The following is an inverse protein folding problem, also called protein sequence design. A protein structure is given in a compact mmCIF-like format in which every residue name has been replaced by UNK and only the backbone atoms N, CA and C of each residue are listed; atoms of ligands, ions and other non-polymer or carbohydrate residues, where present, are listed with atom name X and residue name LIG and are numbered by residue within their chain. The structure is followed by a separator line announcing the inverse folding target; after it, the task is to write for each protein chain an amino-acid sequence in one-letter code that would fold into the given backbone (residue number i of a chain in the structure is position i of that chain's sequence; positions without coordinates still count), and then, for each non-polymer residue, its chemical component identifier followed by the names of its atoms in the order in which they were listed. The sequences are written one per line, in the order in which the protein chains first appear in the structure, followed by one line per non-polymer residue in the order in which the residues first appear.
data_IF_796904689119
#
_entry.id   IF_796904689119
#
_cell.length_a   1.000
_cell.length_b   1.000
_cell.length_c   1.000
_cell.angle_alpha   90.00
_cell.angle_beta   90.00
_cell.angle_gamma   90.00
#
_symmetry.space_group_name_H-M   'P 1'
#
loop_
_entity.id
_entity.type
_entity.pdbx_description
1 polymer ?
#
# COMPACT_ATOMS: atom_id res chain seq x y z
N UNK A 1 9.91 -13.94 -2.72
CA UNK A 1 8.85 -13.35 -2.53
C UNK A 1 8.57 -11.99 -3.80
N UNK A 2 8.04 -12.55 -4.57
CA UNK A 2 8.67 -11.35 -5.93
C UNK A 2 8.04 -9.77 -5.31
N UNK A 3 8.77 -9.09 -5.55
CA UNK A 3 8.34 -7.51 -5.62
C UNK A 3 6.74 -7.14 -5.72
N UNK A 4 5.93 -7.35 -6.77
CA UNK A 4 4.97 -7.30 -7.11
C UNK A 4 3.80 -7.59 -5.80
N UNK A 5 3.90 -9.10 -5.09
CA UNK A 5 3.10 -9.42 -4.29
C UNK A 5 3.68 -8.17 -3.13
N UNK A 6 4.86 -7.61 -2.65
CA UNK A 6 4.84 -7.22 -1.72
C UNK A 6 4.01 -5.33 -1.93
N UNK A 7 4.38 -5.07 -2.97
CA UNK A 7 3.51 -3.80 -3.35
C UNK A 7 1.68 -4.02 -2.96
N UNK A 8 1.64 -5.02 -3.77
CA UNK A 8 -0.40 -5.63 -3.90
C UNK A 8 -0.23 -5.62 -2.32
N UNK A 9 1.10 -6.27 -1.21
CA UNK A 9 0.54 -6.35 0.18
C UNK A 9 0.50 -5.31 1.18
N UNK A 10 1.23 -3.77 0.66
CA UNK A 10 1.29 -3.01 1.16
C UNK A 10 0.45 -2.39 1.69
N UNK A 11 -1.12 -1.86 1.28
CA UNK A 11 -2.36 -1.46 1.67
C UNK A 11 -3.10 -2.85 2.70
N UNK A 12 -2.75 -4.05 2.57
CA UNK A 12 -3.12 -4.84 3.49
C UNK A 12 -2.80 -4.84 4.96
N UNK A 13 -1.52 -3.56 5.05
CA UNK A 13 -1.06 -3.62 6.93
C UNK A 13 -2.09 -2.56 7.34
N UNK A 14 -2.39 -1.30 6.37
CA UNK A 14 -3.64 -0.42 7.53
C UNK A 14 -4.65 -0.62 7.61
N UNK A 15 -5.50 -0.97 6.37
CA UNK A 15 -6.27 -2.24 6.50
C UNK A 15 -6.38 -3.27 7.89
N UNK A 16 -5.43 -4.10 8.08
CA UNK A 16 -5.41 -5.13 9.06
C UNK A 16 -5.40 -4.16 10.67
N UNK A 17 -4.67 -3.14 10.62
CA UNK A 17 -4.75 -2.40 11.86
C UNK A 17 -6.15 -1.44 12.19
N UNK A 18 -6.89 -1.00 11.17
CA UNK A 18 -8.42 -0.28 11.10
C UNK A 18 -8.55 -1.72 11.66
N UNK A 19 -9.07 -2.83 10.76
CA UNK A 19 -9.47 -4.13 11.46
C UNK A 19 -9.60 -4.33 13.01
N UNK A 20 -8.21 -4.37 13.16
CA UNK A 20 -7.63 -4.81 14.57
C UNK A 20 -8.09 -3.58 15.70
N UNK A 21 -8.56 -2.06 15.46
CA UNK A 21 -9.14 -1.74 16.22
C UNK A 21 -10.21 -1.77 17.32
N UNK A 22 -10.94 -3.07 17.12
CA UNK A 22 -11.81 -3.49 17.99
C UNK A 22 -11.33 -4.12 19.05
N UNK A 23 -10.25 -5.49 18.65
CA UNK A 23 -9.37 -6.11 19.47
C UNK A 23 -8.24 -5.63 20.32
N UNK A 24 -8.49 -3.99 19.95
CA UNK A 24 -6.99 -4.06 20.86
C UNK A 24 -7.47 -2.95 21.76
N UNK A 25 -6.82 -3.32 22.97
CA UNK A 25 -7.88 -2.69 24.60
C UNK A 25 -7.00 -1.08 24.63
N UNK A 26 -6.10 -1.00 24.07
CA UNK A 26 -4.93 -0.15 24.07
C UNK A 26 -5.77 1.49 23.39
N UNK A 27 -6.55 1.00 21.97
CA UNK A 27 -7.28 1.56 20.88
C UNK A 27 -8.48 2.49 21.78
N UNK A 28 -9.08 1.22 23.09
CA UNK A 28 -10.42 1.51 22.99
C UNK A 28 -10.20 2.05 24.86
N UNK A 29 -9.06 1.89 25.05
CA UNK A 29 -8.82 2.54 26.52
C UNK A 29 -9.07 3.74 26.90
N UNK A 30 -9.57 4.27 27.84
CA UNK A 30 -9.44 5.84 28.69
C UNK A 30 -8.60 6.67 28.04
N UNK A 31 -7.68 6.21 27.49
CA UNK A 31 -6.02 7.05 27.25
C UNK A 31 -6.03 7.84 26.28
N UNK A 32 -6.00 9.03 26.85
CA UNK A 32 -6.05 10.40 25.96
C UNK A 32 -4.49 10.25 25.29
N UNK A 33 -4.69 10.56 23.91
CA UNK A 33 -3.42 10.57 23.18
C UNK A 33 -3.49 12.26 22.62
N UNK A 34 -2.55 12.90 23.00
CA UNK A 34 -2.36 14.79 22.12
C UNK A 34 -3.43 14.97 22.65
N UNK A 35 -4.12 14.60 24.18
CA UNK A 35 -5.74 15.52 24.49
C UNK A 35 -7.19 14.86 23.61
N UNK A 36 -6.48 13.95 22.91
CA UNK A 36 -8.07 12.91 21.73
C UNK A 36 -8.14 11.49 21.99
N UNK A 37 -9.21 11.00 21.73
CA UNK A 37 -9.31 9.57 22.70
C UNK A 37 -8.30 8.95 21.36
N UNK A 38 -7.40 8.09 22.36
CA UNK A 38 -6.94 7.20 21.54
C UNK A 38 -6.96 6.99 20.21
N UNK A 39 -8.54 5.91 20.44
CA UNK A 39 -9.00 5.38 19.04
C UNK A 39 -8.96 6.76 17.35
N UNK A 40 -9.65 7.64 18.13
CA UNK A 40 -9.21 8.76 16.86
C UNK A 40 -7.78 8.65 16.11
N UNK A 41 -6.61 8.78 17.16
CA UNK A 41 -5.61 8.87 16.63
C UNK A 41 -5.11 7.97 16.28
N UNK A 42 -5.29 6.19 16.28
CA UNK A 42 -4.81 5.03 16.17
C UNK A 42 -5.97 5.34 14.45
N UNK A 43 -7.01 5.27 14.15
CA UNK A 43 -7.65 5.68 13.04
C UNK A 43 -7.32 6.46 12.30
N UNK A 44 -7.29 7.72 12.58
CA UNK A 44 -7.00 8.87 11.78
C UNK A 44 -5.78 8.96 11.34
N UNK A 45 -4.56 8.07 12.14
CA UNK A 45 -2.98 7.85 11.60
C UNK A 45 -3.06 6.80 10.55
N UNK A 46 -3.78 5.77 10.72
CA UNK A 46 -3.96 4.51 9.72
C UNK A 46 -4.95 5.33 8.55
N UNK A 47 -5.98 5.62 8.58
CA UNK A 47 -6.61 6.40 7.27
C UNK A 47 -5.63 7.55 6.61
N UNK A 48 -4.49 8.16 7.58
CA UNK A 48 -3.76 8.85 6.35
C UNK A 48 -2.66 7.86 5.47
N UNK A 49 -2.52 6.86 6.40
CA UNK A 49 -1.28 5.82 5.76
C UNK A 49 -1.82 5.22 4.45
N UNK A 50 -3.77 5.36 4.28
CA UNK A 50 -3.79 4.30 3.33
C UNK A 50 -3.48 5.15 1.97
N UNK A 51 -3.44 6.66 2.00
CA UNK A 51 -3.43 7.07 0.23
C UNK A 51 -2.01 7.17 0.35
N UNK A 52 -1.22 6.85 0.86
CA UNK A 52 0.18 6.58 0.28
C UNK A 52 0.67 5.38 0.23
N UNK A 53 0.32 4.51 1.03
CA UNK A 53 -0.08 3.04 0.33
C UNK A 53 -0.75 2.52 -0.36
N UNK A 54 -1.56 3.39 -1.08
CA UNK A 54 -2.02 2.84 -2.60
C UNK A 54 -1.60 4.00 -3.71
N UNK A 55 -1.26 5.44 -3.26
CA UNK A 55 -0.06 5.74 -3.93
C UNK A 55 1.07 4.78 -4.75
N UNK A 56 1.89 4.42 -3.87
CA UNK A 56 3.06 3.25 -3.58
C UNK A 56 2.54 2.17 -4.66
N UNK A 57 1.35 1.67 -4.26
CA UNK A 57 1.20 0.36 -5.12
C UNK A 57 1.00 1.11 -6.54
N UNK A 58 0.14 2.40 -7.32
CA UNK A 58 0.20 2.65 -8.32
C UNK A 58 0.98 2.88 -9.26
N UNK A 59 2.18 3.60 -8.20
CA UNK A 59 3.25 4.02 -8.95
C UNK A 59 4.27 2.62 -9.02
N UNK A 60 4.67 1.46 -8.20
CA UNK A 60 5.09 0.51 -8.27
C UNK A 60 4.50 -0.26 -9.66
N UNK A 61 3.21 -0.45 -9.99
CA UNK A 61 2.66 -1.27 -10.94
C UNK A 61 2.80 -0.34 -12.27
N UNK A 62 2.73 1.15 -12.14
CA UNK A 62 3.16 1.70 -13.36
C UNK A 62 4.73 1.73 -14.03
N UNK A 63 5.15 1.91 -13.34
CA UNK A 63 6.48 1.27 -13.57
C UNK A 63 7.09 -0.63 -14.32
N UNK A 64 6.18 -0.58 -13.88
CA UNK A 64 5.89 -2.57 -14.61
C UNK A 64 5.93 -2.33 -15.18
N UNK A 65 4.33 -2.19 -15.95
CA UNK A 65 3.93 -1.17 -17.15
C UNK A 65 4.84 -1.11 -18.27
N UNK A 66 5.80 0.52 -17.91
CA UNK A 66 6.52 0.45 -18.91
C UNK A 66 7.77 -0.55 -19.85
N UNK A 67 8.74 -1.03 -18.42
CA UNK A 67 9.21 -2.51 -18.63
C UNK A 67 8.71 -3.06 -19.48
N UNK A 68 7.26 -3.89 -19.52
CA UNK A 68 6.66 -4.90 -20.32
C UNK A 68 6.42 -4.11 -21.67
N UNK A 69 5.93 -2.87 -21.70
CA UNK A 69 5.96 -2.46 -23.28
C UNK A 69 6.99 -2.23 -23.95
N UNK A 70 8.33 -1.66 -23.48
CA UNK A 70 9.88 -1.64 -23.42
C UNK A 70 10.21 -3.00 -23.96
N UNK A 71 10.03 -4.15 -23.07
CA UNK A 71 10.43 -5.85 -23.57
C UNK A 71 9.87 -6.15 -24.67
N UNK A 72 8.34 -5.78 -25.16
CA UNK A 72 7.23 -6.03 -26.30
C UNK A 72 7.81 -5.15 -27.13
N UNK A 73 8.59 -3.90 -27.34
CA UNK A 73 8.95 -3.46 -27.89
C UNK A 73 10.19 -3.37 -28.97
N UNK A 74 11.08 -4.10 -27.77
CA UNK A 74 12.43 -4.61 -28.32
C UNK A 74 12.52 -6.48 -28.89
N UNK A 75 11.72 -7.08 -28.40
CA UNK A 75 10.93 -7.97 -29.36
C UNK A 75 10.71 -7.72 -30.62
N UNK A 76 9.65 -6.86 -30.99
CA UNK A 76 9.22 -6.35 -31.99
C UNK A 76 10.14 -6.24 -33.08
N UNK A 77 11.17 -5.09 -32.44
CA UNK A 77 12.36 -4.65 -33.27
C UNK A 77 13.42 -5.76 -33.50
N UNK A 78 13.36 -6.95 -32.73
CA UNK A 78 14.50 -8.12 -33.02
C UNK A 78 13.75 -8.74 -34.10
N UNK A 79 11.77 -8.85 -34.32
CA UNK A 79 11.58 -9.63 -35.16
C UNK A 79 11.40 -8.90 -36.84
N UNK A 80 11.97 -7.82 -36.86
CA UNK A 80 12.04 -6.93 -38.10
C UNK A 80 13.58 -7.13 -39.04
N UNK A 81 14.38 -7.78 -38.19
CA UNK A 81 15.89 -7.77 -38.75
C UNK A 81 16.03 -9.05 -39.19
N UNK A 82 14.83 -10.54 -39.63
CA UNK A 82 15.12 -11.92 -40.21
C UNK A 82 14.03 -11.84 -40.88
#
# INVERSE_FOLDING_TARGET
MSRRKLLVLLPVVPALALLASVWLPFVNAERLWFGMPSLYVWVGGWVLTLTPALAAVEWGLFRHGERVAAGAAASAAAGEGQ
#
